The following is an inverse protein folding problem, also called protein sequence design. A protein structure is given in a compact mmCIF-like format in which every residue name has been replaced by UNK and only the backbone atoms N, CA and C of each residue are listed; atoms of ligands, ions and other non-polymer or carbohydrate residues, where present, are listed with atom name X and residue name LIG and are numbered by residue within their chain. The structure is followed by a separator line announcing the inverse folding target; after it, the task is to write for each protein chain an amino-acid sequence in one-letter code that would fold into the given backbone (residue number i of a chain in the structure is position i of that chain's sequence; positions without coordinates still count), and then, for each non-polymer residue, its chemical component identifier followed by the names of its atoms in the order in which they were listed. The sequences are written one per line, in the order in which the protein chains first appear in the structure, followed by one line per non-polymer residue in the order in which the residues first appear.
data_IF_380254761593
#
_entry.id   IF_380254761593
#
_cell.length_a   1.000
_cell.length_b   1.000
_cell.length_c   1.000
_cell.angle_alpha   90.00
_cell.angle_beta   90.00
_cell.angle_gamma   90.00
#
_symmetry.space_group_name_H-M   'P 1'
#
loop_
_entity.id
_entity.type
_entity.pdbx_description
1 polymer ?
#
# COMPACT_ATOMS: atom_id res chain seq x y z
N UNK A 1 -46.82 -74.18 -31.62
CA UNK A 1 -45.43 -73.55 -32.62
C UNK A 1 -44.95 -72.14 -32.78
N UNK A 2 -44.39 -71.85 -31.68
CA UNK A 2 -43.93 -70.69 -31.51
C UNK A 2 -42.45 -70.20 -31.29
N UNK A 3 -41.57 -69.37 -32.39
CA UNK A 3 -40.78 -68.85 -32.24
C UNK A 3 -40.07 -67.76 -31.18
N UNK A 4 -39.43 -67.96 -29.74
CA UNK A 4 -38.64 -67.34 -29.46
C UNK A 4 -37.93 -66.58 -30.26
N UNK A 5 -37.86 -65.10 -30.54
CA UNK A 5 -36.77 -64.37 -30.77
C UNK A 5 -35.90 -64.09 -29.73
N UNK A 6 -34.68 -64.42 -29.66
CA UNK A 6 -33.74 -63.58 -28.32
C UNK A 6 -33.25 -62.04 -28.87
N UNK A 7 -33.90 -61.42 -28.30
CA UNK A 7 -33.09 -59.87 -28.55
C UNK A 7 -32.01 -59.71 -27.71
N UNK A 8 -30.50 -59.68 -28.51
CA UNK A 8 -29.09 -59.29 -28.09
C UNK A 8 -29.03 -58.25 -27.41
N UNK A 9 -29.15 -57.44 -26.33
CA UNK A 9 -28.98 -55.87 -26.09
C UNK A 9 -27.31 -56.01 -25.20
N UNK A 10 -26.82 -55.21 -26.98
CA UNK A 10 -25.35 -54.85 -26.46
C UNK A 10 -24.92 -53.97 -25.41
N UNK A 11 -24.65 -53.83 -24.34
CA UNK A 11 -24.15 -52.88 -23.28
C UNK A 11 -23.14 -52.39 -23.69
N UNK A 12 -23.31 -51.08 -24.16
CA UNK A 12 -22.07 -50.35 -24.23
C UNK A 12 -21.38 -49.62 -23.43
N UNK A 13 -20.00 -50.00 -22.79
CA UNK A 13 -19.60 -49.62 -21.95
C UNK A 13 -18.79 -48.19 -22.28
N UNK A 14 -19.64 -47.30 -21.76
CA UNK A 14 -18.60 -45.84 -22.16
C UNK A 14 -17.54 -45.60 -20.95
N UNK A 15 -15.88 -45.99 -21.16
CA UNK A 15 -15.46 -45.83 -20.71
C UNK A 15 -15.14 -44.32 -20.85
N UNK A 16 -15.84 -43.90 -19.51
CA UNK A 16 -15.44 -42.04 -19.12
C UNK A 16 -14.19 -42.06 -18.81
N UNK A 17 -13.19 -41.35 -20.12
CA UNK A 17 -11.55 -41.39 -19.43
C UNK A 17 -11.72 -39.97 -18.62
N UNK A 18 -11.38 -40.75 -17.25
CA UNK A 18 -10.61 -39.54 -15.88
C UNK A 18 -9.32 -39.02 -16.41
N UNK A 19 -9.89 -37.78 -17.48
CA UNK A 19 -8.40 -37.10 -17.22
C UNK A 19 -7.80 -36.76 -16.13
N UNK A 20 -6.22 -36.79 -15.70
CA UNK A 20 -6.36 -36.18 -14.21
C UNK A 20 -6.05 -34.63 -14.98
N UNK A 21 -6.74 -34.02 -14.23
CA UNK A 21 -6.73 -32.53 -13.90
C UNK A 21 -5.28 -32.53 -13.58
N UNK A 22 -4.60 -32.15 -14.48
CA UNK A 22 -3.38 -32.05 -14.59
C UNK A 22 -3.08 -31.07 -13.68
N UNK A 23 -2.75 -30.30 -12.44
CA UNK A 23 -2.55 -29.20 -11.93
C UNK A 23 -1.62 -28.21 -12.45
N UNK A 24 -2.50 -27.71 -12.97
CA UNK A 24 -1.83 -26.57 -13.89
C UNK A 24 -0.49 -25.60 -13.34
N UNK A 25 0.52 -26.38 -13.21
CA UNK A 25 1.99 -25.64 -12.62
C UNK A 25 2.24 -24.76 -13.33
N UNK A 26 2.45 -23.78 -12.25
CA UNK A 26 1.84 -22.19 -12.91
C UNK A 26 3.38 -22.32 -13.85
N UNK A 27 3.08 -21.58 -14.68
CA UNK A 27 3.89 -21.45 -15.88
C UNK A 27 4.42 -20.52 -16.10
N UNK A 28 4.40 -19.10 -15.31
CA UNK A 28 4.74 -18.32 -15.19
C UNK A 28 6.22 -17.90 -14.59
N UNK A 29 6.68 -18.74 -13.81
CA UNK A 29 7.72 -19.15 -13.01
C UNK A 29 9.36 -19.03 -14.35
N UNK A 30 9.01 -19.59 -15.65
CA UNK A 30 9.53 -19.85 -16.54
C UNK A 30 9.98 -18.50 -17.47
N UNK A 31 8.84 -17.54 -17.03
CA UNK A 31 9.00 -16.11 -17.79
C UNK A 31 9.64 -15.39 -16.86
N UNK A 32 8.99 -15.36 -15.73
CA UNK A 32 9.67 -14.48 -14.36
C UNK A 32 10.70 -15.34 -14.08
N UNK A 33 11.51 -15.83 -14.14
CA UNK A 33 12.72 -16.23 -12.37
C UNK A 33 12.64 -15.04 -11.45
N UNK A 34 12.61 -13.88 -11.43
CA UNK A 34 12.85 -13.26 -10.70
C UNK A 34 11.20 -12.31 -10.69
N UNK A 35 11.37 -11.69 -9.51
CA UNK A 35 9.63 -11.06 -8.75
C UNK A 35 10.44 -10.29 -8.30
N UNK A 36 10.43 -8.24 -8.76
CA UNK A 36 11.11 -7.24 -8.09
C UNK A 36 9.52 -6.61 -7.29
N UNK A 37 9.39 -6.48 -5.98
CA UNK A 37 8.74 -5.83 -4.90
C UNK A 37 9.22 -4.30 -4.68
N UNK A 38 8.39 -3.40 -4.63
CA UNK A 38 8.83 -2.53 -4.92
C UNK A 38 8.23 -2.09 -3.88
N UNK A 39 9.10 -0.58 -2.65
CA UNK A 39 8.26 0.04 -1.48
C UNK A 39 8.25 1.14 -1.99
N UNK A 40 7.67 2.14 -1.90
CA UNK A 40 7.97 3.33 -1.89
C UNK A 40 8.37 3.95 -0.19
N UNK A 41 8.89 4.94 -0.08
CA UNK A 41 9.68 5.12 0.73
C UNK A 41 9.37 6.06 1.99
N UNK A 42 8.63 5.50 2.50
CA UNK A 42 7.76 5.90 3.64
C UNK A 42 8.44 5.66 4.94
N UNK A 43 9.80 4.75 5.15
CA UNK A 43 10.91 4.99 6.33
C UNK A 43 12.22 4.82 5.55
N UNK A 44 13.39 4.89 6.35
CA UNK A 44 14.65 4.30 6.01
C UNK A 44 14.76 3.30 5.07
N UNK A 45 15.92 3.27 3.93
CA UNK A 45 15.91 2.23 3.49
C UNK A 45 16.14 1.12 3.72
N UNK A 46 17.36 1.00 4.67
CA UNK A 46 17.67 0.40 5.81
C UNK A 46 16.54 -0.36 6.62
N UNK A 47 16.02 0.46 6.98
CA UNK A 47 14.35 0.02 7.89
C UNK A 47 13.54 -0.76 6.65
N UNK A 48 13.10 -0.90 5.80
CA UNK A 48 12.70 -1.32 4.97
C UNK A 48 13.41 -2.37 4.23
N UNK A 49 14.13 -2.72 4.23
CA UNK A 49 15.51 -3.78 4.08
C UNK A 49 14.84 -4.99 4.90
N UNK A 50 15.19 -4.79 6.23
CA UNK A 50 15.12 -5.32 7.42
C UNK A 50 13.56 -5.86 7.49
N UNK A 51 12.83 -5.08 7.65
CA UNK A 51 10.89 -4.97 7.52
C UNK A 51 10.49 -6.54 6.36
N UNK A 52 11.72 -6.27 5.44
CA UNK A 52 10.94 -7.19 4.21
C UNK A 52 11.98 -8.30 4.19
N UNK A 53 12.74 -8.68 4.29
CA UNK A 53 13.54 -9.27 4.47
C UNK A 53 12.62 -10.85 4.85
N UNK A 54 12.39 -11.40 5.97
CA UNK A 54 11.59 -12.14 5.58
C UNK A 54 10.29 -12.68 5.08
N UNK A 55 9.81 -12.20 4.79
CA UNK A 55 8.35 -11.58 3.82
C UNK A 55 9.29 -12.18 2.77
N UNK A 56 10.17 -11.66 2.01
CA UNK A 56 10.83 -12.01 0.85
C UNK A 56 11.75 -13.47 0.67
N UNK A 57 12.20 -13.97 1.36
CA UNK A 57 12.53 -15.04 1.77
C UNK A 57 11.32 -16.29 1.35
N UNK A 58 10.01 -15.82 2.77
CA UNK A 58 8.98 -16.68 2.66
C UNK A 58 8.65 -16.82 1.20
N UNK A 59 8.32 -15.66 0.34
CA UNK A 59 7.80 -15.16 -1.20
C UNK A 59 8.67 -16.52 -1.98
N UNK A 60 9.93 -16.24 -1.96
CA UNK A 60 10.99 -16.92 -2.69
C UNK A 60 10.33 -18.11 -2.18
N UNK A 61 10.39 -18.72 -1.25
CA UNK A 61 10.47 -20.21 -1.01
C UNK A 61 8.63 -20.53 -1.45
N UNK A 62 8.02 -19.95 -1.14
CA UNK A 62 6.84 -20.08 -1.55
C UNK A 62 6.63 -20.62 -3.13
N UNK A 63 7.14 -19.23 -3.65
CA UNK A 63 6.78 -19.03 -5.24
C UNK A 63 8.14 -20.00 -6.12
N UNK A 64 8.82 -20.34 -5.66
CA UNK A 64 10.37 -21.18 -6.30
C UNK A 64 10.68 -19.78 -7.22
N UNK A 65 10.62 -19.25 -7.23
CA UNK A 65 11.37 -18.11 -7.74
C UNK A 65 12.62 -17.15 -6.99
N UNK A 66 12.96 -15.93 -7.50
CA UNK A 66 13.88 -15.17 -6.49
C UNK A 66 13.28 -14.02 -6.58
N UNK A 67 12.99 -13.10 -5.23
CA UNK A 67 12.37 -11.95 -4.86
C UNK A 67 13.34 -10.87 -4.50
N UNK A 68 13.21 -9.94 -5.40
CA UNK A 68 14.12 -8.79 -4.82
C UNK A 68 13.12 -7.66 -4.42
N UNK A 69 13.87 -6.90 -3.16
CA UNK A 69 13.26 -5.87 -3.13
C UNK A 69 13.97 -4.37 -3.87
N UNK A 70 12.74 -3.75 -4.47
CA UNK A 70 13.19 -2.58 -5.03
C UNK A 70 13.14 -1.01 -4.55
N UNK A 71 13.70 -0.59 -4.27
CA UNK A 71 13.93 0.86 -3.29
C UNK A 71 14.20 2.23 -4.50
N UNK A 72 13.48 2.76 -4.63
CA UNK A 72 13.64 4.47 -4.65
C UNK A 72 14.15 5.52 -3.58
N UNK A 73 14.87 6.68 -4.01
CA UNK A 73 14.66 7.73 -3.48
C UNK A 73 13.05 8.44 -3.12
N UNK A 74 12.50 8.38 -4.13
CA UNK A 74 11.28 9.06 -3.85
C UNK A 74 10.05 8.25 -4.68
N UNK A 75 8.94 8.69 -4.38
CA UNK A 75 7.73 7.73 -4.89
C UNK A 75 7.31 7.63 -6.36
N UNK A 76 8.03 8.55 -6.53
CA UNK A 76 8.06 8.44 -8.25
C UNK A 76 8.42 8.17 -8.98
N UNK A 77 9.65 7.54 -8.19
CA UNK A 77 11.06 6.38 -8.81
C UNK A 77 10.17 5.16 -8.89
N UNK A 78 9.41 4.53 -7.82
CA UNK A 78 8.59 3.13 -7.15
C UNK A 78 7.54 3.53 -8.38
N UNK A 79 6.72 4.15 -8.54
CA UNK A 79 5.53 4.37 -9.76
C UNK A 79 6.04 4.09 -10.78
N UNK A 80 7.41 4.79 -11.57
CA UNK A 80 7.88 5.03 -12.86
C UNK A 80 8.53 3.62 -12.94
N UNK A 81 9.03 2.94 -12.29
CA UNK A 81 10.10 1.42 -12.41
C UNK A 81 8.43 0.52 -12.53
N UNK A 82 7.36 0.57 -11.53
CA UNK A 82 6.27 -0.24 -12.07
C UNK A 82 5.18 0.16 -13.16
N UNK A 83 5.63 1.37 -13.42
CA UNK A 83 4.95 1.75 -15.07
C UNK A 83 5.70 0.93 -15.96
N UNK A 84 6.68 1.28 -16.04
CA UNK A 84 7.66 0.74 -17.29
C UNK A 84 8.20 -0.70 -17.20
N UNK A 85 7.63 -1.22 -16.21
CA UNK A 85 7.85 -3.15 -15.97
C UNK A 85 9.01 -3.47 -15.42
N UNK A 86 10.03 -2.15 -14.91
CA UNK A 86 11.11 -3.00 -14.61
C UNK A 86 10.98 -3.89 -13.18
N UNK A 87 9.39 -3.76 -12.27
CA UNK A 87 8.61 -4.10 -11.22
C UNK A 87 7.70 -4.77 -11.70
N UNK A 88 7.16 -5.82 -10.55
CA UNK A 88 6.19 -6.50 -11.20
C UNK A 88 4.94 -5.99 -10.08
N UNK A 89 5.52 -5.40 -8.49
CA UNK A 89 4.68 -5.78 -7.45
C UNK A 89 5.06 -4.07 -6.98
N UNK A 90 4.09 -3.18 -6.65
CA UNK A 90 4.97 -2.38 -5.21
C UNK A 90 3.80 -1.76 -4.02
N UNK A 91 3.84 -1.50 -3.44
CA UNK A 91 3.52 -1.60 -1.82
C UNK A 91 3.13 0.35 -2.43
N UNK A 92 2.11 1.07 -2.14
CA UNK A 92 1.97 1.98 -2.67
C UNK A 92 0.74 2.62 -1.97
N UNK A 93 0.88 4.14 -1.42
CA UNK A 93 -0.28 5.02 -1.20
C UNK A 93 -1.86 4.52 -1.96
N UNK A 94 -2.62 5.07 -1.50
CA UNK A 94 -4.04 5.36 -2.56
C UNK A 94 -3.76 6.12 -3.32
N UNK A 95 -3.03 7.21 -3.20
CA UNK A 95 -2.82 8.57 -3.98
C UNK A 95 -2.12 7.71 -4.99
N UNK A 96 -0.83 7.28 -4.61
CA UNK A 96 0.43 6.63 -5.60
C UNK A 96 -0.34 6.10 -6.24
N UNK A 97 -1.28 4.98 -5.82
CA UNK A 97 -1.66 3.69 -6.65
C UNK A 97 -2.45 4.72 -7.42
N UNK A 98 -3.47 5.69 -7.30
CA UNK A 98 -3.86 6.30 -8.10
C UNK A 98 -3.78 6.84 -9.55
N UNK A 99 -2.66 7.20 -8.47
CA UNK A 99 -1.52 8.24 -10.02
C UNK A 99 -0.97 6.99 -11.04
N UNK A 100 -0.72 6.26 -10.59
CA UNK A 100 -0.05 5.01 -11.74
C UNK A 100 -1.22 4.97 -12.11
N UNK A 101 -2.42 4.87 -11.37
CA UNK A 101 -3.06 3.69 -12.62
C UNK A 101 -3.50 4.64 -13.64
N UNK A 102 -3.76 6.09 -13.48
CA UNK A 102 -3.60 6.91 -14.57
C UNK A 102 -2.74 7.11 -15.50
N UNK A 103 -1.61 6.74 -15.26
CA UNK A 103 -0.70 7.51 -15.71
C UNK A 103 -0.27 6.19 -16.70
N UNK A 104 -0.22 4.92 -16.09
CA UNK A 104 -0.03 3.45 -16.72
C UNK A 104 -1.42 3.59 -17.62
N UNK A 105 -2.34 4.00 -18.00
CA UNK A 105 -3.82 3.95 -18.63
C UNK A 105 -4.40 2.77 -18.29
N UNK A 106 -4.76 2.58 -16.59
CA UNK A 106 -5.00 1.33 -16.08
C UNK A 106 -4.01 0.55 -16.11
N UNK A 107 -2.69 0.34 -16.33
CA UNK A 107 -2.04 -0.91 -16.62
C UNK A 107 -1.68 -1.27 -15.03
N UNK A 108 -2.41 -0.88 -14.45
CA UNK A 108 -1.97 -1.74 -12.84
C UNK A 108 -3.50 -1.53 -12.16
N UNK A 109 -3.42 -2.48 -11.07
CA UNK A 109 -4.46 -2.93 -9.99
C UNK A 109 -4.12 -3.28 -9.02
N UNK A 110 -4.61 -2.69 -8.19
CA UNK A 110 -4.54 -3.28 -6.36
C UNK A 110 -4.90 -4.48 -6.62
N UNK A 111 -4.06 -5.15 -5.50
CA UNK A 111 -4.24 -6.74 -5.17
C UNK A 111 -4.64 -6.96 -3.93
N UNK A 112 -4.16 -6.81 -3.26
CA UNK A 112 -4.34 -6.51 -1.58
C UNK A 112 -3.85 -5.41 -0.83
N UNK A 113 -4.56 -5.26 0.49
CA UNK A 113 -4.08 -4.26 1.33
C UNK A 113 -4.30 -4.95 3.00
N UNK A 114 -4.04 -4.46 3.58
CA UNK A 114 -3.62 -4.88 5.49
C UNK A 114 -4.82 -4.51 5.93
N UNK A 115 -5.31 -5.49 6.94
CA UNK A 115 -6.46 -4.71 7.79
C UNK A 115 -6.22 -3.93 9.00
N UNK A 116 -6.51 -3.50 9.79
CA UNK A 116 -6.43 -2.34 11.24
C UNK A 116 -6.55 -3.53 11.89
N UNK A 117 -5.70 -3.77 13.21
CA UNK A 117 -6.12 -4.45 14.57
C UNK A 117 -7.34 -4.56 14.74
N UNK A 118 -7.90 -3.71 14.59
CA UNK A 118 -9.70 -3.30 14.32
C UNK A 118 -10.41 -4.00 13.41
N UNK A 119 -10.19 -4.29 12.39
CA UNK A 119 -10.73 -5.05 10.99
C UNK A 119 -11.33 -4.32 10.28
N UNK A 120 -10.99 -2.85 10.16
CA UNK A 120 -10.86 -1.96 9.70
C UNK A 120 -9.95 -1.58 8.21
N UNK A 121 -10.36 -1.36 6.92
CA UNK A 121 -9.51 -1.19 6.10
C UNK A 121 -9.39 0.46 5.50
N UNK A 122 -8.34 0.70 6.39
CA UNK A 122 -8.51 2.19 6.85
C UNK A 122 -7.38 3.07 7.61
N UNK A 123 -6.84 3.56 7.44
CA UNK A 123 -5.95 4.86 8.71
C UNK A 123 -5.94 6.05 8.38
N UNK A 124 -5.30 6.92 9.35
CA UNK A 124 -5.59 8.59 8.97
C UNK A 124 -4.60 9.31 8.73
N UNK A 125 -4.65 10.26 7.96
CA UNK A 125 -3.44 11.66 7.67
C UNK A 125 -3.92 12.01 9.36
N UNK A 126 -2.67 12.60 9.94
CA UNK A 126 -2.26 12.94 11.08
C UNK A 126 -1.57 14.44 11.03
N UNK A 127 -1.87 15.35 12.27
CA UNK A 127 -0.82 16.56 12.52
C UNK A 127 -0.21 15.76 13.72
N UNK A 128 1.11 15.31 13.79
CA UNK A 128 1.58 15.61 15.09
C UNK A 128 2.65 16.84 15.28
N UNK A 129 2.65 16.85 16.41
CA UNK A 129 3.96 18.41 17.38
C UNK A 129 4.44 17.38 18.42
N UNK A 130 5.38 18.46 18.83
CA UNK A 130 6.12 17.75 19.89
C UNK A 130 5.09 17.94 21.70
N UNK A 131 5.06 16.96 22.58
CA UNK A 131 4.11 16.64 23.29
C UNK A 131 4.15 17.85 24.54
N UNK A 132 5.59 18.51 24.69
CA UNK A 132 5.84 19.58 25.33
C UNK A 132 5.41 20.83 24.71
N UNK A 133 4.83 21.19 23.35
CA UNK A 133 4.86 21.83 22.54
C UNK A 133 3.84 23.46 22.96
N UNK A 134 3.28 24.25 22.56
CA UNK A 134 2.20 25.10 22.90
C UNK A 134 1.27 24.90 22.54
N UNK A 135 1.57 23.69 21.31
CA UNK A 135 0.79 23.89 19.91
C UNK A 135 -0.43 22.96 20.03
N UNK A 136 -1.92 23.17 20.58
CA UNK A 136 -2.78 22.18 20.69
C UNK A 136 -4.05 21.47 19.94
N UNK A 137 -3.86 23.29 19.14
CA UNK A 137 -5.42 23.18 17.76
C UNK A 137 -3.96 23.23 16.31
N UNK A 138 -4.92 23.05 15.53
CA UNK A 138 -4.18 23.63 13.79
C UNK A 138 -4.18 24.96 13.67
N UNK A 139 -4.53 25.95 14.81
CA UNK A 139 -4.81 27.05 14.75
C UNK A 139 -3.37 27.91 15.42
N UNK A 140 -3.23 27.59 16.34
CA UNK A 140 -2.11 27.01 16.98
C UNK A 140 -0.62 27.22 15.69
N UNK A 141 -0.87 27.23 15.02
CA UNK A 141 0.46 26.61 14.17
C UNK A 141 0.90 27.45 12.69
N UNK A 142 -0.86 28.20 12.99
CA UNK A 142 -0.82 29.27 11.62
C UNK A 142 0.32 30.33 11.50
N UNK A 143 0.76 30.58 10.36
CA UNK A 143 2.50 31.25 10.24
C UNK A 143 3.39 30.14 10.72
N UNK A 144 3.55 28.96 11.37
CA UNK A 144 4.28 28.32 11.87
C UNK A 144 4.96 27.03 10.84
N UNK A 145 5.83 26.59 10.50
CA UNK A 145 7.04 25.61 9.86
C UNK A 145 6.17 23.98 10.17
N UNK A 146 5.14 23.55 9.04
CA UNK A 146 4.47 22.63 9.12
C UNK A 146 5.24 21.74 7.71
N UNK A 147 6.13 20.55 7.84
CA UNK A 147 6.13 19.66 7.13
C UNK A 147 5.03 19.03 6.40
N UNK A 148 5.40 18.63 5.31
CA UNK A 148 4.80 17.90 4.34
C UNK A 148 5.53 16.90 4.08
N UNK A 149 4.79 15.58 3.31
CA UNK A 149 6.18 14.56 2.95
C UNK A 149 6.30 14.60 1.16
N UNK A 150 6.39 14.08 0.59
CA UNK A 150 6.77 13.46 -0.31
C UNK A 150 5.12 14.05 -1.22
N UNK A 151 5.02 14.59 -2.27
CA UNK A 151 3.84 15.36 -3.30
C UNK A 151 2.67 14.24 -3.51
N UNK A 152 3.43 12.57 -3.68
CA UNK A 152 3.02 12.16 -4.12
C UNK A 152 2.49 11.00 -2.51
N UNK A 153 2.53 11.99 -1.78
CA UNK A 153 1.83 10.70 -0.89
C UNK A 153 0.49 11.13 -0.08
N UNK A 154 -0.39 10.47 -0.27
CA UNK A 154 -2.08 10.64 0.00
C UNK A 154 -2.10 11.44 1.75
N UNK A 155 -1.55 10.82 2.41
CA UNK A 155 -1.67 11.11 4.20
C UNK A 155 -0.62 12.48 4.34
N UNK A 156 0.40 12.67 3.84
CA UNK A 156 1.55 13.51 3.92
C UNK A 156 1.70 14.93 3.21
N UNK A 157 0.43 14.71 1.87
CA UNK A 157 0.57 15.41 1.02
C UNK A 157 -1.10 16.28 0.60
N UNK A 158 -1.35 15.12 -0.22
CA UNK A 158 -2.92 15.26 -0.76
C UNK A 158 -4.04 15.26 -0.11
N UNK A 159 -4.17 14.52 1.19
CA UNK A 159 -5.66 14.58 2.07
C UNK A 159 -5.28 15.89 2.70
N UNK A 160 -4.13 16.06 3.48
CA UNK A 160 -3.88 17.51 4.28
C UNK A 160 -4.56 18.41 3.32
N UNK A 161 -4.15 18.79 1.91
CA UNK A 161 -4.38 20.07 0.80
C UNK A 161 -5.51 19.99 0.55
N UNK A 162 -6.28 19.06 0.48
CA UNK A 162 -7.35 18.82 -0.12
C UNK A 162 -8.66 19.22 1.39
N UNK A 163 -7.91 18.86 2.56
CA UNK A 163 -9.03 18.88 3.81
C UNK A 163 -8.78 20.48 4.40
N UNK A 164 -7.52 20.91 4.09
CA UNK A 164 -7.42 22.50 4.53
C UNK A 164 -7.95 23.18 3.29
N UNK A 165 -7.80 23.05 2.69
CA UNK A 165 -8.74 23.68 1.67
C UNK A 165 -10.05 24.14 2.01
N UNK A 166 -10.64 22.75 2.02
CA UNK A 166 -12.38 23.10 2.37
C UNK A 166 -12.76 23.46 4.11
N UNK A 167 -11.40 23.53 4.70
CA UNK A 167 -11.94 24.42 5.95
C UNK A 167 -10.98 25.86 5.96
N UNK A 168 -11.08 26.25 4.78
CA UNK A 168 -10.61 27.49 4.38
C UNK A 168 -9.21 28.16 5.07
N UNK A 169 -8.42 27.01 4.76
CA UNK A 169 -7.08 27.36 5.65
C UNK A 169 -5.74 26.49 4.82
N UNK A 170 -6.00 26.90 3.75
CA UNK A 170 -5.03 26.37 2.08
C UNK A 170 -3.31 26.14 2.85
N UNK A 171 -2.88 25.00 2.99
CA UNK A 171 -1.71 24.30 3.67
C UNK A 171 -0.68 25.83 3.53
N UNK A 172 -0.75 25.61 1.97
CA UNK A 172 0.65 27.16 1.21
C UNK A 172 0.30 28.47 1.77
N UNK A 173 -0.81 28.56 2.30
CA UNK A 173 -1.27 30.07 2.55
C UNK A 173 -0.86 30.15 4.27
N UNK A 174 -1.79 28.85 5.03
CA UNK A 174 -1.69 29.20 6.23
C UNK A 174 -0.80 28.77 7.12
N UNK A 175 0.53 27.99 6.32
CA UNK A 175 1.96 27.58 7.27
C UNK A 175 2.72 27.88 6.52
N UNK A 176 4.02 27.64 6.83
CA UNK A 176 4.89 27.42 5.85
C UNK A 176 5.68 25.94 5.96
N UNK A 177 5.25 25.32 4.81
CA UNK A 177 4.91 23.82 4.75
C UNK A 177 6.27 23.50 3.77
N UNK A 178 7.27 23.64 3.90
CA UNK A 178 8.76 22.47 3.70
C UNK A 178 7.87 21.05 2.86
N UNK A 179 8.73 20.44 2.58
CA UNK A 179 8.89 18.80 1.89
C UNK A 179 10.01 18.23 2.30
N UNK A 180 9.48 17.51 3.38
CA UNK A 180 11.18 16.37 4.32
C UNK A 180 11.48 15.37 3.49
N UNK A 181 10.53 15.24 2.61
CA UNK A 181 10.66 13.89 1.54
C UNK A 181 10.02 12.31 1.88
N UNK A 182 9.98 12.52 3.56
CA UNK A 182 8.99 11.21 3.74
C UNK A 182 8.71 12.00 5.18
N UNK A 183 7.54 10.48 5.75
CA UNK A 183 6.90 10.44 6.62
C UNK A 183 8.08 10.42 7.63
N UNK A 184 9.23 9.78 8.04
CA UNK A 184 10.22 9.77 9.28
C UNK A 184 10.97 10.80 9.40
N UNK A 185 11.49 11.35 8.10
CA UNK A 185 12.03 12.61 8.21
C UNK A 185 11.29 13.69 8.26
N UNK A 186 10.16 14.03 8.68
CA UNK A 186 8.77 14.78 8.73
C UNK A 186 8.24 14.63 10.64
N UNK A 187 8.57 13.72 10.75
CA UNK A 187 8.29 13.35 12.60
C UNK A 187 9.77 13.61 13.32
N UNK A 188 10.91 13.06 12.51
CA UNK A 188 11.86 12.97 13.02
C UNK A 188 12.52 15.16 13.27
N UNK A 189 11.82 15.32 12.04
CA UNK A 189 12.05 17.10 11.85
C UNK A 189 11.15 17.70 13.18
N UNK A 190 10.47 17.09 13.65
CA UNK A 190 9.46 17.63 15.10
C UNK A 190 10.37 17.34 16.12
N UNK A 191 10.01 16.30 16.24
CA UNK A 191 11.44 16.04 17.62
C UNK A 191 12.56 16.53 18.11
N UNK A 192 13.27 17.18 16.39
CA UNK A 192 14.42 17.95 16.22
C UNK A 192 14.41 19.40 16.60
N UNK A 193 12.56 19.89 16.51
CA UNK A 193 12.56 21.20 16.44
C UNK A 193 12.74 21.78 15.18
N UNK A 194 13.31 21.24 14.15
CA UNK A 194 13.12 22.08 12.49
C UNK A 194 12.13 22.27 12.25
N UNK A 195 10.95 21.39 12.56
CA UNK A 195 9.67 21.87 12.31
C UNK A 195 8.57 21.86 13.65
N UNK A 196 7.81 23.02 13.50
CA UNK A 196 6.71 23.15 15.06
C UNK A 196 5.63 21.82 14.42
N UNK A 197 5.59 21.56 13.64
CA UNK A 197 4.27 20.27 13.25
C UNK A 197 4.79 19.72 12.25
N UNK A 198 4.12 18.40 11.86
CA UNK A 198 4.34 17.88 10.55
C UNK A 198 3.57 17.00 10.17
N UNK A 199 2.90 16.78 8.87
CA UNK A 199 1.92 15.64 8.67
C UNK A 199 2.50 14.30 8.10
N UNK A 200 1.71 13.26 8.98
CA UNK A 200 2.16 11.85 8.84
C UNK A 200 0.78 11.15 9.09
N UNK A 201 1.04 9.62 9.40
CA UNK A 201 0.07 9.20 9.43
C UNK A 201 -0.12 7.90 10.28
N UNK A 202 -1.41 7.10 10.95
CA UNK A 202 -1.84 6.29 11.49
C UNK A 202 -2.24 5.43 11.64
N UNK A 203 -2.79 4.07 12.01
CA UNK A 203 -4.22 3.66 12.15
C UNK A 203 -4.64 4.16 13.44
N UNK A 204 -6.55 4.17 13.94
CA UNK A 204 -7.06 4.59 14.73
C UNK A 204 -6.40 4.43 16.21
N UNK A 205 -6.06 3.39 16.33
CA UNK A 205 -5.47 2.44 17.64
C UNK A 205 -3.26 2.51 17.32
N UNK A 206 -3.06 3.61 16.53
CA UNK A 206 -1.45 3.63 16.58
C UNK A 206 -1.08 1.95 16.37
N UNK A 207 -2.02 1.00 15.69
CA UNK A 207 -1.63 -0.07 15.48
C UNK A 207 -0.10 -0.42 14.38
N UNK A 208 -0.96 -0.14 13.49
CA UNK A 208 -0.27 0.06 12.44
C UNK A 208 0.39 1.79 11.72
N UNK A 209 1.13 2.05 10.32
CA UNK A 209 1.61 3.32 9.86
C UNK A 209 2.83 3.82 10.34
N UNK A 210 2.80 4.65 10.19
CA UNK A 210 4.32 5.45 10.42
C UNK A 210 4.49 5.66 12.05
N UNK A 211 3.77 6.47 12.79
CA UNK A 211 4.16 6.02 14.22
C UNK A 211 4.65 4.59 15.10
N UNK A 212 3.65 4.00 14.45
CA UNK A 212 4.26 2.26 14.92
C UNK A 212 5.27 1.81 14.19
N UNK A 213 5.47 2.25 13.19
CA UNK A 213 7.19 1.82 12.53
C UNK A 213 7.85 2.39 13.55
N UNK A 214 7.93 3.59 13.63
CA UNK A 214 9.11 4.67 14.52
C UNK A 214 9.46 4.31 15.68
N UNK A 215 8.17 3.46 16.08
CA UNK A 215 8.09 3.20 17.82
C UNK A 215 9.02 1.88 18.01
N UNK A 216 8.45 1.14 16.99
CA UNK A 216 9.39 -0.47 16.70
C UNK A 216 10.63 -0.75 16.44
N UNK A 217 11.28 0.75 15.66
CA UNK A 217 12.83 1.12 15.69
C UNK A 217 13.12 1.95 16.72
N UNK A 218 12.45 2.15 17.56
CA UNK A 218 13.04 3.05 18.42
C UNK A 218 13.21 4.32 18.59
N UNK A 219 12.82 5.06 17.13
CA UNK A 219 13.06 6.33 16.93
C UNK A 219 12.12 7.14 17.65
N UNK A 220 11.07 6.97 17.98
CA UNK A 220 9.89 7.82 18.79
C UNK A 220 9.39 6.74 20.06
N UNK A 221 8.96 8.02 20.76
CA UNK A 221 8.28 7.14 22.32
C UNK A 221 6.77 7.67 21.94
N UNK A 222 5.70 7.17 22.16
CA UNK A 222 4.26 7.75 21.74
C UNK A 222 4.19 9.33 22.48
N UNK A 223 4.81 9.18 23.88
CA UNK A 223 4.94 10.18 24.78
C UNK A 223 5.39 11.63 24.05
N UNK A 224 6.29 11.32 23.42
CA UNK A 224 7.09 12.25 22.79
C UNK A 224 6.27 13.05 21.33
N UNK A 225 5.35 12.88 21.11
CA UNK A 225 4.58 13.82 20.52
C UNK A 225 2.81 13.75 21.07
N UNK A 226 2.03 14.68 20.48
CA UNK A 226 0.76 15.14 20.27
C UNK A 226 -0.17 14.95 19.09
N UNK A 227 -1.13 14.18 18.58
CA UNK A 227 -1.76 14.45 17.83
C UNK A 227 -2.45 15.52 17.68
N UNK A 228 -2.96 16.45 17.09
CA UNK A 228 -3.56 18.14 17.12
C UNK A 228 -4.78 17.93 16.16
N UNK A 229 -4.90 16.77 14.95
CA UNK A 229 -5.82 16.83 13.63
C UNK A 229 -5.49 15.75 13.12
N UNK A 230 -6.79 14.71 12.94
CA UNK A 230 -7.11 13.89 12.14
C UNK A 230 -7.56 13.65 10.76
N UNK A 231 -7.53 13.02 9.82
CA UNK A 231 -8.53 13.01 8.63
C UNK A 231 -9.55 11.96 9.14
N UNK A 232 -10.33 12.20 8.38
CA UNK A 232 -11.49 11.01 7.86
C UNK A 232 -10.48 9.97 7.43
N UNK A 233 -11.14 8.27 7.75
CA UNK A 233 -10.63 7.60 7.09
C UNK A 233 -9.94 7.15 6.05
N UNK A 234 -8.77 6.70 5.06
CA UNK A 234 -8.47 6.80 3.75
C UNK A 234 -8.11 5.57 4.01
N UNK A 235 -8.25 4.85 2.57
CA UNK A 235 -8.30 3.12 2.35
C UNK A 235 -6.88 3.10 2.70
N UNK A 236 -6.42 1.87 2.95
CA UNK A 236 -5.47 1.10 3.27
C UNK A 236 -4.36 0.93 2.08
N UNK A 237 -3.38 1.09 2.71
CA UNK A 237 -2.50 1.10 0.86
C UNK A 237 -2.16 -0.18 0.36
N UNK A 238 -2.25 0.14 -0.57
CA UNK A 238 -2.25 -1.42 -1.85
C UNK A 238 -0.99 -2.22 -2.09
N UNK A 239 -0.87 -3.06 -2.07
CA UNK A 239 0.25 -3.70 -3.07
C UNK A 239 -0.29 -3.82 -4.15
N UNK A 240 0.33 -3.57 -5.00
CA UNK A 240 -0.30 -2.89 -6.89
C UNK A 240 0.37 -3.95 -7.32
N UNK A 241 -0.40 -4.03 -8.51
CA UNK A 241 0.21 -5.39 -9.38
C UNK A 241 -0.14 -4.70 -11.13
N UNK A 242 1.07 -5.14 -11.87
CA UNK A 242 1.21 -4.86 -13.55
C UNK A 242 0.10 -5.82 -13.94
N UNK A 243 -1.16 -5.32 -14.89
CA UNK A 243 -2.16 -5.99 -15.25
C UNK A 243 -1.41 -7.19 -16.24
N UNK A 244 -0.46 -6.75 -17.12
CA UNK A 244 0.04 -7.41 -18.27
C UNK A 244 1.25 -9.04 -17.36
N UNK A 245 1.06 -8.95 -16.43
CA UNK A 245 1.65 -10.89 -15.83
C UNK A 245 0.11 -11.61 -15.69
N UNK A 246 0.92 -12.64 -16.22
CA UNK A 246 0.05 -13.87 -16.41
C UNK A 246 -1.22 -14.31 -15.70
N UNK A 247 -2.03 -14.62 -15.57
CA UNK A 247 -3.01 -14.71 -14.69
C UNK A 247 -2.85 -15.52 -13.24
N UNK A 248 -2.01 -16.67 -14.17
CA UNK A 248 -1.64 -17.83 -12.86
C UNK A 248 -0.31 -16.70 -12.27
N UNK A 249 0.33 -16.37 -12.47
CA UNK A 249 1.24 -15.40 -11.39
C UNK A 249 0.28 -14.44 -10.54
N UNK A 250 -0.61 -13.65 -10.88
CA UNK A 250 -1.40 -12.78 -10.16
C UNK A 250 -2.31 -14.15 -9.15
N UNK A 251 -3.06 -15.19 -9.99
CA UNK A 251 -3.69 -15.57 -8.54
C UNK A 251 -2.70 -16.09 -7.32
N UNK A 252 -1.56 -16.43 -7.75
CA UNK A 252 -0.29 -17.35 -7.13
C UNK A 252 -0.18 -15.61 -6.10
N UNK A 253 -0.10 -14.58 -6.28
CA UNK A 253 0.79 -13.34 -5.55
C UNK A 253 -0.81 -13.17 -4.65
N UNK A 254 -2.10 -13.06 -5.23
CA UNK A 254 -3.06 -13.17 -4.18
C UNK A 254 -2.84 -14.04 -3.47
N UNK A 255 -3.09 -15.33 -3.64
CA UNK A 255 -3.29 -16.44 -2.52
C UNK A 255 -1.84 -16.39 -1.72
N UNK A 256 -0.51 -15.88 -2.03
CA UNK A 256 0.65 -15.54 -1.29
C UNK A 256 0.28 -14.58 0.06
N UNK A 257 -0.10 -13.50 -0.45
CA UNK A 257 0.00 -12.42 0.29
C UNK A 257 -1.44 -12.42 1.37
N UNK A 258 -2.90 -12.99 0.87
CA UNK A 258 -3.79 -13.57 1.51
C UNK A 258 -3.64 -14.65 2.78
N UNK A 259 -2.79 -15.56 2.42
CA UNK A 259 -2.28 -16.54 3.33
C UNK A 259 -1.76 -16.21 4.49
N UNK A 260 -0.19 -15.40 4.38
CA UNK A 260 0.45 -14.60 5.52
C UNK A 260 -0.06 -14.88 6.57
N UNK A 261 -1.16 -14.19 7.09
CA UNK A 261 -0.95 -14.65 8.07
C UNK A 261 -1.77 -15.81 9.01
N UNK A 262 -1.99 -16.16 8.06
CA UNK A 262 -2.63 -18.02 8.48
C UNK A 262 -0.97 -18.68 8.54
N UNK A 263 0.27 -18.61 7.63
CA UNK A 263 1.45 -18.81 8.13
C UNK A 263 2.05 -18.54 9.09
N UNK A 264 2.34 -17.23 9.26
CA UNK A 264 3.33 -16.45 10.19
C UNK A 264 2.46 -14.72 10.34
N UNK A 265 2.15 -14.51 10.88
CA UNK A 265 1.56 -13.12 11.49
C UNK A 265 2.32 -12.01 10.87
N UNK A 266 4.07 -12.45 11.63
CA UNK A 266 4.92 -11.09 11.47
C UNK A 266 5.04 -11.26 9.91
N UNK A 267 5.02 -12.10 8.66
CA UNK A 267 5.12 -11.49 7.51
C UNK A 267 3.63 -10.82 7.01
N UNK A 268 2.47 -11.32 7.59
CA UNK A 268 1.64 -9.98 7.27
C UNK A 268 1.94 -8.88 7.71
N UNK A 269 2.21 -8.73 9.19
CA UNK A 269 2.69 -7.03 9.43
C UNK A 269 4.32 -6.75 9.06
N UNK A 270 4.68 -7.66 8.56
CA UNK A 270 6.27 -6.85 7.69
C UNK A 270 5.29 -6.12 6.24
N UNK A 271 4.61 -6.56 5.73
CA UNK A 271 3.53 -6.11 4.05
C UNK A 271 2.60 -5.49 4.76
N UNK A 272 2.03 -5.18 6.05
CA UNK A 272 1.34 -4.06 6.61
C UNK A 272 2.08 -2.84 7.21
N UNK A 273 3.41 -3.35 7.68
CA UNK A 273 4.16 -2.03 7.96
C UNK A 273 3.62 -1.78 9.33
N UNK A 274 3.40 -3.42 9.85
CA UNK A 274 3.32 -3.16 11.42
C UNK A 274 1.67 -3.79 11.89
N UNK A 275 1.14 -3.79 13.16
CA UNK A 275 0.00 -4.44 13.63
C UNK A 275 -1.24 -5.05 12.21
N UNK A 276 -1.48 -5.85 12.01
CA UNK A 276 -2.75 -6.39 11.41
C UNK A 276 -3.60 -7.47 11.63
N UNK A 277 -4.94 -7.44 11.35
CA UNK A 277 -5.17 -9.01 11.53
C UNK A 277 -5.17 -9.72 10.44
N UNK A 278 -4.71 -9.33 9.06
CA UNK A 278 -4.38 -9.63 7.80
C UNK A 278 -4.29 -9.35 6.93
N UNK A 279 -4.23 -10.07 5.62
CA UNK A 279 -3.80 -8.78 4.79
C UNK A 279 -5.07 -9.22 3.33
N UNK A 280 -6.17 -8.61 3.28
CA UNK A 280 -7.44 -9.08 2.22
C UNK A 280 -7.08 -8.50 1.12
N UNK A 281 -7.98 -9.07 0.13
CA UNK A 281 -7.74 -8.57 -0.91
C UNK A 281 -9.16 -7.45 -0.99
N UNK A 282 -8.43 -6.39 -2.35
CA UNK A 282 -9.10 -5.15 -2.49
C UNK A 282 -8.89 -5.21 -4.22
N UNK A 283 -9.98 -4.12 -4.50
CA UNK A 283 -9.98 -3.65 -6.11
C UNK A 283 -10.05 -2.04 -6.37
N UNK A 284 -9.96 -1.98 -7.35
CA UNK A 284 -10.39 -0.09 -7.76
C UNK A 284 -11.14 0.33 -6.98
N UNK A 285 -12.47 -0.30 -7.03
CA UNK A 285 -13.58 0.23 -6.35
C UNK A 285 -13.32 0.70 -4.99
N UNK A 286 -12.79 0.30 -4.27
CA UNK A 286 -12.36 0.26 -3.06
C UNK A 286 -11.30 1.48 -3.06
N UNK A 287 -10.58 2.08 -3.88
CA UNK A 287 -9.63 3.05 -4.18
C UNK A 287 -10.81 4.63 -4.67
N UNK A 288 -11.89 4.53 -5.19
CA UNK A 288 -12.72 5.23 -5.62
C UNK A 288 -12.44 6.73 -4.98
N UNK A 289 -13.25 6.76 -4.05
CA UNK A 289 -13.02 8.51 -3.87
C UNK A 289 -11.36 8.75 -3.61
N UNK A 290 -10.89 8.26 -3.25
CA UNK A 290 -9.33 9.04 -3.64
C UNK A 290 -8.60 8.99 -4.88
N UNK A 291 -9.36 8.17 -6.04
CA UNK A 291 -8.72 8.62 -7.29
C UNK A 291 -9.64 9.65 -7.93
N UNK A 292 -10.91 9.89 -7.29
CA UNK A 292 -11.22 11.21 -7.72
C UNK A 292 -10.81 11.93 -7.12
N UNK A 293 -10.05 12.49 -5.93
CA UNK A 293 -9.67 13.63 -5.34
C UNK A 293 -8.44 13.57 -6.02
N UNK A 294 -7.40 12.50 -6.15
CA UNK A 294 -5.93 12.43 -6.79
C UNK A 294 -5.91 13.47 -8.59
N UNK A 295 -7.32 12.82 -9.24
CA UNK A 295 -7.95 13.72 -10.49
C UNK A 295 -8.43 15.06 -10.15
N UNK A 296 -8.48 15.22 -9.35
CA UNK A 296 -9.47 17.02 -8.95
C UNK A 296 -7.87 17.60 -8.62
N UNK A 297 -7.17 17.20 -7.63
CA UNK A 297 -5.53 17.40 -7.62
C UNK A 297 -4.59 17.60 -8.36
N UNK A 298 -5.06 17.25 -9.57
CA UNK A 298 -4.20 16.82 -11.35
C UNK A 298 -4.37 18.13 -11.73
N UNK A 299 -5.96 18.41 -12.01
CA UNK A 299 -6.29 19.31 -12.21
C UNK A 299 -6.11 20.92 -12.04
N UNK A 300 -6.37 20.49 -10.84
CA UNK A 300 -5.77 22.10 -9.93
C UNK A 300 -4.33 22.97 -10.50
N UNK A 301 -3.45 21.31 -10.00
CA UNK A 301 -2.24 21.52 -10.50
C UNK A 301 -1.80 22.49 -11.89
N UNK A 302 -2.33 21.80 -12.71
CA UNK A 302 -2.25 21.90 -14.15
C UNK A 302 -2.95 23.38 -14.29
N UNK A 303 -4.31 23.71 -13.59
CA UNK A 303 -4.37 25.56 -14.10
C UNK A 303 -4.09 26.05 -13.40
N UNK A 304 -2.97 25.68 -12.09
CA UNK A 304 -2.18 26.77 -11.72
C UNK A 304 -0.61 27.13 -12.32
N UNK A 305 -0.55 26.01 -13.16
CA UNK A 305 0.36 26.06 -14.32
C UNK A 305 0.64 26.72 -15.70
N UNK A 306 -1.06 27.14 -15.70
CA UNK A 306 -1.21 27.95 -16.82
C UNK A 306 -1.35 29.49 -16.77
#
# INVERSE_FOLDING_TARGET
MNRFQIRNIAAALVFAALLPAGTASAQWQKKYTVVKYGVIPVETQTGTTKTMDAFLAHAQKTTGVKWELYQATDYSGVMNALIAGQINLAWLSGFSYCQTFADSKGGVEPLVAAAAIDGSMGYNAIIVVKSDSPYKTIDDLKGKVVARTDPLSGSGYLIPTAAFRAMGKPVDEYYKSPLSGGHVQSVLGVLKGTYDAAFTWTSKDDGFGNLRQMMNQGLLKREDIRVIWTSDPLPSPPVVIRKDVPADMRADMLKLFTGLHTVDMKLAEAVAQGKTTGIMAVSHKDYGLMCQAAADERESRRRKAK
#
